data_IF_034489650537
#
_entry.id   IF_034489650537
#
_cell.length_a   1.000
_cell.length_b   1.000
_cell.length_c   1.000
_cell.angle_alpha   90.00
_cell.angle_beta   90.00
_cell.angle_gamma   90.00
#
_symmetry.space_group_name_H-M   'P 1'
#
loop_
_entity.id
_entity.type
_entity.pdbx_description
1 polymer ?
#
# COMPACT_ATOMS: atom_id res chain seq x y z
N UNK A 1 48.69 27.83 22.43
CA UNK A 1 48.35 26.79 23.01
C UNK A 1 46.66 27.02 22.43
N UNK A 2 46.68 26.87 21.22
CA UNK A 2 45.47 26.62 20.34
C UNK A 2 44.58 25.50 20.62
N UNK A 3 43.53 25.81 21.33
CA UNK A 3 42.12 24.80 21.42
C UNK A 3 41.81 24.11 19.98
N UNK A 4 42.36 23.01 19.84
CA UNK A 4 41.13 22.43 19.05
C UNK A 4 40.23 22.47 18.83
N UNK A 5 39.20 22.76 18.64
CA UNK A 5 37.81 22.47 18.66
C UNK A 5 37.99 20.62 17.32
N UNK A 6 37.53 19.97 18.58
CA UNK A 6 36.76 18.53 17.93
C UNK A 6 35.35 18.94 17.20
N UNK A 7 35.32 19.21 16.10
CA UNK A 7 33.84 19.04 15.94
C UNK A 7 33.63 17.62 15.51
N UNK A 8 32.86 16.65 16.54
CA UNK A 8 32.52 15.57 16.85
C UNK A 8 31.15 15.60 15.30
N UNK A 9 31.19 15.17 14.47
CA UNK A 9 30.49 15.12 13.07
C UNK A 9 29.92 14.39 12.94
N UNK A 10 28.49 14.53 14.39
CA UNK A 10 27.11 14.16 14.36
C UNK A 10 26.59 13.45 13.23
N UNK A 11 25.91 12.12 12.98
CA UNK A 11 25.01 12.05 11.86
C UNK A 11 23.42 13.08 11.97
N UNK A 12 23.18 13.89 11.74
CA UNK A 12 22.29 14.50 11.22
C UNK A 12 20.81 14.25 10.29
N UNK A 13 20.33 13.62 10.94
CA UNK A 13 19.13 12.82 10.40
C UNK A 13 18.21 13.53 9.53
N UNK A 14 18.44 14.80 10.48
CA UNK A 14 17.00 15.87 9.85
C UNK A 14 17.65 16.19 8.28
N UNK A 15 18.72 16.59 8.37
CA UNK A 15 19.51 16.90 6.88
C UNK A 15 19.32 15.96 5.55
N UNK A 16 19.61 14.43 6.29
CA UNK A 16 19.41 13.45 5.27
C UNK A 16 17.98 13.48 4.71
N UNK A 17 16.88 13.78 5.47
CA UNK A 17 15.94 13.12 5.17
C UNK A 17 15.06 14.75 4.43
N UNK A 18 15.83 15.90 4.42
CA UNK A 18 15.38 17.26 3.97
C UNK A 18 16.50 16.58 2.85
N UNK A 19 17.28 16.41 1.96
CA UNK A 19 17.92 16.06 0.97
C UNK A 19 17.09 15.15 -0.09
N UNK A 20 17.19 14.10 0.87
CA UNK A 20 15.93 12.83 0.32
C UNK A 20 14.62 13.62 -0.63
N UNK A 21 14.01 14.70 0.06
CA UNK A 21 12.72 15.26 0.12
C UNK A 21 12.77 16.35 -0.53
N UNK A 22 14.10 17.26 -0.88
CA UNK A 22 14.75 18.13 -2.13
C UNK A 22 14.57 17.57 -3.43
N UNK A 23 15.02 16.52 -3.59
CA UNK A 23 15.06 15.57 -4.81
C UNK A 23 13.29 15.18 -5.93
N UNK A 24 12.44 15.20 -4.52
CA UNK A 24 11.23 14.58 -5.69
C UNK A 24 11.65 13.71 -5.99
N UNK A 25 12.11 12.79 -5.87
CA UNK A 25 12.47 11.78 -6.59
C UNK A 25 12.25 9.66 -5.95
N UNK A 26 12.25 10.14 -4.64
CA UNK A 26 11.97 9.10 -3.72
C UNK A 26 13.05 7.92 -4.04
N UNK A 27 12.91 6.78 -3.27
CA UNK A 27 13.27 5.58 -2.80
C UNK A 27 14.42 5.22 -4.27
N UNK A 28 13.26 5.63 -5.38
CA UNK A 28 13.66 4.79 -6.60
C UNK A 28 14.37 5.72 -7.42
N UNK A 29 14.54 6.67 -7.34
CA UNK A 29 15.29 7.96 -7.14
C UNK A 29 16.50 7.55 -6.97
N UNK A 30 16.98 7.59 -5.97
CA UNK A 30 18.31 6.94 -5.25
C UNK A 30 19.11 5.22 -5.91
N UNK A 31 18.31 4.52 -6.24
CA UNK A 31 18.33 3.49 -7.01
C UNK A 31 18.71 4.01 -8.22
N UNK A 32 18.24 4.19 -8.79
CA UNK A 32 18.31 5.32 -10.58
C UNK A 32 19.93 5.83 -10.58
N UNK A 33 20.36 6.81 -9.15
CA UNK A 33 21.53 7.21 -8.98
C UNK A 33 22.82 5.95 -9.08
N UNK A 34 22.11 5.25 -8.88
CA UNK A 34 23.66 3.89 -8.80
C UNK A 34 23.71 3.66 -7.11
N UNK A 35 22.96 3.96 -6.32
CA UNK A 35 23.19 3.74 -4.49
C UNK A 35 23.95 2.41 -4.65
N UNK A 36 24.77 2.19 -3.71
CA UNK A 36 25.19 1.20 -3.54
C UNK A 36 25.30 0.42 -2.16
N UNK A 37 25.09 1.57 -1.00
CA UNK A 37 24.53 1.44 0.15
C UNK A 37 23.52 2.12 0.70
N UNK A 38 23.18 1.69 1.72
CA UNK A 38 21.63 2.65 2.36
C UNK A 38 21.85 2.96 3.32
N UNK A 39 21.09 4.48 3.05
CA UNK A 39 21.13 5.61 3.58
C UNK A 39 20.69 4.97 5.24
N UNK A 40 21.50 5.72 6.04
CA UNK A 40 21.29 5.30 7.53
C UNK A 40 19.73 6.09 7.96
N UNK A 41 19.38 6.82 7.02
CA UNK A 41 17.15 7.37 7.81
C UNK A 41 16.95 5.86 7.23
N UNK A 42 17.02 5.05 6.66
CA UNK A 42 16.45 4.07 6.11
C UNK A 42 16.98 2.68 6.80
N UNK A 43 17.87 2.54 8.13
CA UNK A 43 18.55 1.56 8.44
C UNK A 43 17.46 1.33 10.04
N UNK A 44 17.03 0.26 10.15
CA UNK A 44 16.75 -0.08 11.34
C UNK A 44 17.31 -1.16 11.86
N UNK A 45 17.65 -0.78 13.41
CA UNK A 45 18.85 -0.86 13.96
C UNK A 45 18.47 -2.60 14.70
N UNK A 46 16.81 -2.38 15.17
CA UNK A 46 16.13 -3.65 15.51
C UNK A 46 15.99 -4.62 14.46
N UNK A 47 16.07 -4.46 13.07
CA UNK A 47 15.85 -5.81 12.52
C UNK A 47 17.60 -6.92 12.54
N UNK A 48 18.55 -6.23 13.20
CA UNK A 48 19.39 -7.09 13.18
C UNK A 48 19.21 -8.23 14.84
N UNK A 49 18.13 -8.51 15.30
CA UNK A 49 17.46 -9.47 16.17
C UNK A 49 16.92 -10.49 16.18
N UNK A 50 15.79 -10.25 14.84
CA UNK A 50 14.83 -10.94 14.73
C UNK A 50 14.77 -12.38 13.78
N UNK A 51 15.54 -11.96 12.35
CA UNK A 51 15.08 -13.01 11.09
C UNK A 51 16.33 -13.99 11.75
N UNK A 52 17.09 -14.08 12.74
CA UNK A 52 18.31 -15.39 13.13
C UNK A 52 17.77 -16.03 13.67
N UNK A 53 17.16 -15.50 15.02
CA UNK A 53 15.90 -16.07 16.04
C UNK A 53 14.74 -16.73 15.78
N UNK A 54 14.17 -16.62 15.49
CA UNK A 54 13.16 -17.28 15.03
C UNK A 54 13.53 -18.71 13.94
N UNK A 55 13.38 -19.35 14.77
CA UNK A 55 13.28 -20.75 14.09
C UNK A 55 12.14 -20.99 13.60
N UNK A 56 11.87 -20.48 12.59
CA UNK A 56 10.29 -20.64 11.86
C UNK A 56 9.61 -22.47 11.91
N UNK A 57 10.04 -22.99 12.89
CA UNK A 57 8.93 -24.11 12.86
C UNK A 57 7.50 -23.77 12.01
N UNK A 58 7.83 -24.37 10.93
CA UNK A 58 7.03 -24.14 9.55
C UNK A 58 5.52 -24.92 10.48
N UNK A 59 4.87 -24.74 11.17
CA UNK A 59 3.22 -24.46 12.00
C UNK A 59 2.97 -23.98 10.70
N UNK A 60 2.13 -25.02 9.90
CA UNK A 60 1.36 -25.14 8.28
C UNK A 60 0.52 -24.11 8.81
N UNK A 61 0.40 -22.77 8.96
CA UNK A 61 -1.04 -21.69 9.11
C UNK A 61 -0.51 -21.31 7.73
N UNK A 62 -1.97 -21.43 7.29
CA UNK A 62 -2.49 -20.99 5.68
C UNK A 62 -3.65 -20.05 6.14
N UNK A 63 -3.12 -18.71 5.14
CA UNK A 63 -4.66 -17.81 5.76
C UNK A 63 -5.78 -18.02 4.87
N UNK A 64 -7.01 -17.57 5.49
CA UNK A 64 -7.89 -18.60 4.69
C UNK A 64 -8.50 -17.57 3.66
N UNK A 65 -8.87 -18.79 2.59
CA UNK A 65 -8.85 -18.57 1.22
C UNK A 65 -10.57 -18.66 1.34
N UNK A 66 -11.37 -17.52 0.55
CA UNK A 66 -12.72 -17.91 0.46
C UNK A 66 -13.38 -17.67 -0.95
N UNK A 67 -13.64 -18.64 -1.70
CA UNK A 67 -14.23 -18.77 -3.15
C UNK A 67 -15.67 -17.77 -2.78
N UNK A 68 -15.34 -16.93 -3.43
CA UNK A 68 -16.86 -15.43 -3.99
C UNK A 68 -17.55 -16.55 -5.09
N UNK A 69 -17.38 -17.89 -6.21
CA UNK A 69 -17.55 -17.94 -7.02
C UNK A 69 -18.85 -18.87 -7.44
N UNK A 70 -19.38 -19.27 -5.76
CA UNK A 70 -20.64 -19.95 -5.51
C UNK A 70 -21.65 -18.84 -4.79
N UNK A 71 -21.59 -17.67 -5.00
CA UNK A 71 -22.23 -16.88 -4.23
C UNK A 71 -23.57 -16.31 -4.78
N UNK A 72 -24.08 -16.55 -5.90
CA UNK A 72 -24.91 -17.03 -6.70
C UNK A 72 -25.55 -18.04 -6.69
N UNK A 73 -25.10 -19.28 -6.92
CA UNK A 73 -25.46 -20.75 -6.92
C UNK A 73 -26.81 -21.06 -5.82
N UNK A 74 -27.68 -21.88 -6.31
CA UNK A 74 -28.96 -21.69 -5.63
C UNK A 74 -28.37 -23.18 -4.17
N UNK A 75 -28.93 -22.77 -3.26
CA UNK A 75 -28.69 -23.83 -1.94
C UNK A 75 -28.05 -23.02 -0.85
N UNK A 76 -27.63 -23.55 -0.06
CA UNK A 76 -26.30 -22.76 1.60
C UNK A 76 -24.87 -22.57 1.12
N UNK A 77 -25.18 -22.01 -0.16
CA UNK A 77 -23.38 -22.08 -0.66
C UNK A 77 -23.73 -20.45 0.18
N UNK A 78 -24.56 -19.55 -0.04
CA UNK A 78 -23.99 -18.14 0.69
C UNK A 78 -23.72 -18.22 2.54
N UNK A 79 -24.43 -19.45 2.89
CA UNK A 79 -24.39 -19.12 4.26
C UNK A 79 -23.30 -19.70 4.70
N UNK A 80 -22.83 -20.46 3.76
CA UNK A 80 -21.53 -21.35 4.19
C UNK A 80 -20.45 -19.80 3.84
N UNK A 81 -20.35 -19.14 2.83
CA UNK A 81 -19.64 -18.05 2.63
C UNK A 81 -19.50 -17.21 3.68
N UNK A 82 -20.47 -16.98 4.07
CA UNK A 82 -20.87 -16.27 5.27
C UNK A 82 -19.71 -16.73 6.76
N UNK A 83 -19.95 -18.37 6.91
CA UNK A 83 -19.67 -18.55 7.99
C UNK A 83 -18.11 -18.79 7.99
N UNK A 84 -17.73 -18.60 6.14
CA UNK A 84 -16.17 -18.29 6.29
C UNK A 84 -15.40 -16.87 6.42
N UNK A 85 -16.37 -16.28 6.09
CA UNK A 85 -15.91 -14.76 6.47
C UNK A 85 -16.07 -14.66 7.70
N UNK A 86 -17.48 -15.18 8.65
CA UNK A 86 -17.24 -14.70 10.05
C UNK A 86 -15.94 -15.75 10.99
N UNK A 87 -15.50 -16.79 10.39
CA UNK A 87 -14.75 -17.26 11.08
C UNK A 87 -13.50 -16.92 10.98
N UNK A 88 -13.00 -16.40 9.74
CA UNK A 88 -11.73 -15.88 9.02
C UNK A 88 -11.49 -14.34 9.71
N UNK A 89 -13.06 -13.70 10.14
CA UNK A 89 -12.92 -12.35 10.81
C UNK A 89 -12.57 -12.50 12.13
N UNK A 90 -12.60 -13.45 12.63
CA UNK A 90 -12.76 -13.95 14.11
C UNK A 90 -11.23 -14.33 14.74
N UNK A 91 -10.81 -15.31 13.61
CA UNK A 91 -9.68 -15.96 14.17
C UNK A 91 -8.48 -15.79 13.20
N UNK A 92 -8.45 -14.77 12.25
CA UNK A 92 -7.41 -14.30 11.66
C UNK A 92 -7.43 -12.70 11.37
N UNK A 93 -8.49 -12.00 11.72
CA UNK A 93 -8.37 -10.68 10.97
C UNK A 93 -7.92 -10.15 9.17
N UNK A 94 -7.93 -11.38 8.88
CA UNK A 94 -7.65 -11.44 7.27
C UNK A 94 -7.64 -12.53 6.25
N UNK A 95 -8.10 -12.76 5.72
CA UNK A 95 -8.53 -13.76 4.26
C UNK A 95 -8.03 -12.97 2.75
N UNK A 96 -7.75 -14.35 2.40
CA UNK A 96 -7.90 -14.16 1.23
C UNK A 96 -8.70 -14.27 0.28
N UNK A 97 -9.33 -13.77 -0.87
CA UNK A 97 -10.68 -13.64 -2.23
C UNK A 97 -10.35 -14.29 -3.15
N UNK A 98 -10.98 -15.17 -3.95
CA UNK A 98 -10.82 -16.22 -5.28
C UNK A 98 -12.26 -15.77 -5.78
N UNK A 99 -12.10 -16.07 -7.36
CA UNK A 99 -13.37 -15.81 -8.17
C UNK A 99 -14.53 -14.76 -7.75
N UNK A 100 -13.93 -13.64 -6.91
CA UNK A 100 -13.63 -12.21 -7.22
C UNK A 100 -14.64 -11.48 -8.36
N UNK A 101 -14.26 -11.55 -9.71
CA UNK A 101 -15.63 -11.13 -11.06
C UNK A 101 -14.80 -9.61 -11.12
N UNK A 102 -13.36 -9.57 -10.47
CA UNK A 102 -12.55 -8.85 -10.99
C UNK A 102 -11.75 -9.27 -12.58
N UNK A 103 -11.94 -8.91 -13.52
CA UNK A 103 -10.90 -9.51 -14.83
C UNK A 103 -9.49 -9.70 -14.74
N UNK A 104 -9.05 -10.42 -14.87
CA UNK A 104 -7.61 -10.46 -14.91
C UNK A 104 -6.30 -9.39 -15.29
N UNK A 105 -6.95 -9.15 -16.36
CA UNK A 105 -6.40 -8.20 -17.13
C UNK A 105 -6.56 -6.78 -16.10
N UNK A 106 -7.51 -6.37 -15.49
CA UNK A 106 -7.71 -5.32 -15.14
C UNK A 106 -6.70 -5.75 -14.30
N UNK A 107 -6.61 -6.54 -13.09
CA UNK A 107 -5.29 -6.73 -12.35
C UNK A 107 -4.25 -6.35 -12.61
N UNK A 108 -3.78 -7.11 -13.95
CA UNK A 108 -2.58 -7.09 -14.28
C UNK A 108 -2.25 -5.46 -14.94
N UNK A 109 -2.98 -5.07 -16.04
CA UNK A 109 -3.09 -3.31 -15.87
C UNK A 109 -2.77 -2.58 -15.20
N UNK A 110 -3.55 -2.75 -14.05
CA UNK A 110 -3.29 -2.07 -12.72
C UNK A 110 -2.30 -2.34 -11.83
N UNK A 111 -1.35 -3.25 -11.85
CA UNK A 111 -0.50 -3.48 -11.47
C UNK A 111 0.81 -2.93 -12.50
N UNK A 112 0.76 -3.19 -13.63
CA UNK A 112 1.62 -2.31 -14.49
C UNK A 112 1.67 -1.27 -14.56
N UNK A 113 0.41 -0.36 -14.50
CA UNK A 113 0.07 1.04 -14.66
C UNK A 113 0.96 1.85 -13.04
N UNK A 114 0.56 0.92 -12.02
CA UNK A 114 1.43 1.54 -10.84
C UNK A 114 2.82 1.74 -11.30
N UNK A 115 3.41 0.43 -11.70
CA UNK A 115 4.93 0.09 -12.39
C UNK A 115 5.54 1.29 -12.99
N UNK A 116 4.58 1.39 -14.29
CA UNK A 116 5.28 2.15 -15.48
C UNK A 116 4.85 3.66 -14.65
N UNK A 117 4.19 4.26 -13.42
CA UNK A 117 4.71 5.43 -12.97
C UNK A 117 5.89 5.62 -12.43
N UNK A 118 5.82 4.77 -11.73
CA UNK A 118 7.08 4.90 -10.81
C UNK A 118 7.92 4.88 -11.69
N UNK A 119 8.50 4.18 -12.44
CA UNK A 119 9.23 4.01 -13.46
C UNK A 119 9.67 5.04 -14.15
N UNK A 120 8.77 6.20 -14.68
CA UNK A 120 8.85 7.27 -15.32
C UNK A 120 9.38 8.18 -15.06
N UNK A 121 10.25 9.03 -16.16
CA UNK A 121 11.41 10.32 -15.71
C UNK A 121 10.92 10.96 -13.79
N UNK A 122 12.05 11.30 -13.33
CA UNK A 122 11.70 12.10 -12.23
C UNK A 122 11.06 13.55 -12.18
N UNK A 123 11.55 13.68 -13.46
CA UNK A 123 10.54 15.12 -14.02
C UNK A 123 8.88 14.85 -14.16
N UNK A 124 8.49 13.81 -14.96
CA UNK A 124 6.83 14.03 -14.76
C UNK A 124 6.82 13.43 -13.24
N UNK A 125 7.64 12.41 -12.61
CA UNK A 125 6.52 11.91 -11.13
C UNK A 125 6.50 13.38 -10.18
N UNK A 126 7.49 14.14 -10.20
CA UNK A 126 7.67 15.58 -9.93
C UNK A 126 6.75 16.72 -9.76
N UNK A 127 5.82 16.16 -10.75
CA UNK A 127 4.44 17.08 -10.65
C UNK A 127 3.05 16.88 -9.67
N UNK A 128 3.52 15.31 -9.65
CA UNK A 128 2.63 14.72 -8.33
C UNK A 128 3.46 14.90 -6.86
N UNK A 129 4.51 14.94 -6.87
CA UNK A 129 5.34 15.21 -5.47
C UNK A 129 4.96 16.17 -4.74
N UNK A 130 4.27 15.78 -3.43
CA UNK A 130 3.76 16.29 -2.50
C UNK A 130 3.65 16.05 -0.89
N UNK A 131 3.51 17.05 -0.03
CA UNK A 131 3.84 16.43 1.67
C UNK A 131 2.52 16.80 2.06
N UNK A 132 1.59 17.81 0.76
CA UNK A 132 0.21 18.11 1.26
C UNK A 132 -0.72 16.98 1.39
N UNK A 133 -1.05 16.45 2.57
CA UNK A 133 -1.59 15.02 2.65
C UNK A 133 -3.57 15.60 2.06
N UNK A 134 -4.00 17.25 2.14
CA UNK A 134 -5.19 17.35 1.98
C UNK A 134 -5.34 17.01 0.28
N UNK A 135 -4.10 16.65 -0.52
CA UNK A 135 -4.15 16.47 -1.93
C UNK A 135 -5.14 14.90 -1.89
N UNK A 136 -5.89 15.12 -2.86
CA UNK A 136 -6.40 14.26 -3.41
C UNK A 136 -5.83 13.10 -4.08
N UNK A 137 -4.78 13.28 -4.94
CA UNK A 137 -3.62 13.05 -5.96
C UNK A 137 -2.45 13.35 -5.72
N UNK A 138 -1.55 12.12 -4.80
CA UNK A 138 0.06 12.70 -4.59
C UNK A 138 1.05 11.94 -4.66
N UNK A 139 2.41 11.93 -5.04
CA UNK A 139 3.04 10.80 -5.19
C UNK A 139 4.33 11.34 -3.90
N UNK A 140 4.47 10.72 -2.81
CA UNK A 140 5.81 11.17 -1.97
C UNK A 140 6.58 9.39 -1.44
N UNK A 141 7.83 9.64 -0.63
CA UNK A 141 8.52 8.60 -0.30
C UNK A 141 8.17 9.00 1.29
N UNK A 142 7.18 8.22 1.52
CA UNK A 142 7.25 8.15 3.05
C UNK A 142 6.08 9.14 3.42
N UNK A 143 4.74 9.38 4.53
CA UNK A 143 4.16 10.15 4.78
C UNK A 143 4.45 11.06 5.93
N UNK A 144 5.37 10.52 6.69
CA UNK A 144 5.83 11.45 7.62
C UNK A 144 7.06 11.33 8.20
N UNK A 145 8.00 12.19 8.19
CA UNK A 145 9.26 12.24 8.27
C UNK A 145 9.43 12.44 10.31
N UNK A 146 8.61 12.87 10.66
CA UNK A 146 8.61 12.71 12.24
C UNK A 146 8.66 11.14 13.27
N UNK A 147 8.60 10.76 12.55
CA UNK A 147 8.65 8.89 12.55
C UNK A 147 9.85 8.71 12.61
N UNK A 148 10.65 7.64 13.69
CA UNK A 148 11.69 7.36 13.54
C UNK A 148 12.16 6.68 12.30
N UNK A 149 11.13 5.81 11.87
CA UNK A 149 11.51 4.67 11.01
C UNK A 149 11.08 4.90 9.70
N UNK A 150 11.61 4.98 8.61
CA UNK A 150 11.27 5.38 7.18
C UNK A 150 11.51 4.39 6.49
N UNK A 151 10.54 3.97 5.53
CA UNK A 151 10.61 2.71 4.50
C UNK A 151 11.03 2.59 3.35
N UNK A 152 11.53 1.82 2.57
CA UNK A 152 12.16 1.63 1.50
C UNK A 152 11.49 1.27 0.47
N UNK A 153 10.23 2.32 0.72
CA UNK A 153 9.15 2.80 -0.51
C UNK A 153 8.67 3.83 -0.67
N UNK A 154 8.15 3.99 -2.13
CA UNK A 154 8.06 5.22 -2.90
C UNK A 154 6.25 4.97 -3.03
N UNK A 155 5.44 5.88 -2.79
CA UNK A 155 3.73 5.52 -2.69
C UNK A 155 3.22 6.41 -3.82
N UNK A 156 2.47 6.12 -4.27
CA UNK A 156 1.38 6.93 -5.28
C UNK A 156 0.00 6.90 -4.47
N UNK A 157 -0.69 8.03 -4.20
CA UNK A 157 -1.98 8.02 -3.55
C UNK A 157 -2.91 8.12 -4.12
N UNK A 158 -4.00 8.21 -4.10
CA UNK A 158 -5.53 8.63 -5.23
C UNK A 158 -6.77 8.60 -4.13
N UNK A 159 -7.02 9.33 -3.42
CA UNK A 159 -8.57 9.69 -2.87
C UNK A 159 -9.57 9.33 -4.28
N UNK A 160 -9.98 8.66 -4.62
CA UNK A 160 -11.31 7.87 -5.67
C UNK A 160 -12.55 7.90 -5.27
N UNK A 161 -12.80 8.40 -3.53
CA UNK A 161 -13.61 8.67 -2.97
C UNK A 161 -13.53 9.07 -1.86
N UNK A 162 -14.86 10.39 -1.09
CA UNK A 162 -16.08 10.69 -1.58
C UNK A 162 -15.62 12.05 -2.72
N UNK A 163 -16.87 12.33 -3.07
CA UNK A 163 -16.95 13.62 -4.50
C UNK A 163 -16.23 13.09 -5.67
N UNK A 164 -16.53 13.58 -6.86
CA UNK A 164 -16.69 13.44 -8.02
C UNK A 164 -14.88 13.55 -8.55
N UNK A 165 -14.56 12.50 -9.19
CA UNK A 165 -12.93 12.02 -9.62
C UNK A 165 -12.73 13.16 -10.88
N UNK A 166 -11.98 14.00 -10.46
CA UNK A 166 -11.24 14.70 -12.03
C UNK A 166 -10.22 13.50 -12.49
N UNK A 167 -10.41 13.06 -13.68
CA UNK A 167 -9.37 11.94 -14.31
C UNK A 167 -8.41 12.64 -14.60
N UNK A 168 -8.23 13.88 -14.89
CA UNK A 168 -7.28 14.55 -15.04
C UNK A 168 -6.21 15.05 -13.92
N UNK A 169 -6.72 14.79 -12.72
CA UNK A 169 -5.83 14.77 -11.53
C UNK A 169 -4.78 13.22 -11.25
N UNK A 170 -5.41 12.41 -12.21
CA UNK A 170 -4.62 11.16 -12.16
C UNK A 170 -3.63 11.54 -13.30
N UNK A 171 -2.33 10.26 -13.11
CA UNK A 171 -1.43 10.26 -13.73
C UNK A 171 -2.07 9.75 -15.32
N UNK A 172 -1.43 10.16 -16.09
CA UNK A 172 -2.31 10.23 -17.49
C UNK A 172 -1.51 8.29 -17.72
N UNK A 173 -0.21 7.90 -17.57
CA UNK A 173 -0.17 6.59 -17.50
C UNK A 173 -1.18 5.41 -17.07
N UNK A 174 -1.87 6.01 -16.08
CA UNK A 174 -2.34 4.46 -15.66
C UNK A 174 -3.90 5.03 -14.87
N UNK A 175 -4.05 6.66 -15.73
CA UNK A 175 -5.43 7.12 -15.45
C UNK A 175 -6.71 6.41 -15.61
N UNK A 176 -6.71 5.93 -16.96
CA UNK A 176 -7.86 5.07 -17.55
C UNK A 176 -8.38 3.71 -16.23
N UNK A 177 -6.87 2.76 -16.36
CA UNK A 177 -7.09 1.68 -15.40
C UNK A 177 -7.27 1.67 -14.18
N UNK A 178 -7.06 2.89 -13.79
CA UNK A 178 -7.43 3.21 -12.57
C UNK A 178 -8.83 3.39 -12.28
N UNK A 179 -9.47 3.83 -13.06
CA UNK A 179 -10.90 3.98 -13.47
C UNK A 179 -11.71 3.01 -13.31
N UNK A 180 -11.30 2.26 -14.26
CA UNK A 180 -11.76 0.76 -14.75
C UNK A 180 -11.89 0.05 -13.09
N UNK A 181 -10.67 -0.08 -12.70
CA UNK A 181 -10.57 -0.91 -11.66
C UNK A 181 -11.47 -0.36 -10.81
N UNK A 182 -11.80 1.08 -10.27
CA UNK A 182 -12.28 1.22 -9.05
C UNK A 182 -13.76 0.83 -9.02
N UNK A 183 -14.22 0.63 -10.61
CA UNK A 183 -15.64 0.86 -10.97
C UNK A 183 -15.94 -0.77 -10.17
N UNK A 184 -14.69 -1.81 -10.61
CA UNK A 184 -14.76 -3.43 -10.26
C UNK A 184 -14.37 -3.72 -9.22
N UNK A 185 -13.64 -2.47 -8.10
CA UNK A 185 -13.34 -3.11 -6.38
C UNK A 185 -14.74 -2.68 -5.70
N UNK A 186 -15.50 -1.44 -6.49
CA UNK A 186 -17.02 -0.80 -5.19
C UNK A 186 -17.98 -2.05 -5.60
N UNK A 187 -17.63 -2.55 -6.51
CA UNK A 187 -18.72 -4.03 -6.33
C UNK A 187 -17.94 -4.99 -5.80
N UNK A 188 -17.28 -5.34 -5.56
CA UNK A 188 -16.42 -6.02 -4.64
C UNK A 188 -16.40 -5.58 -3.77
N UNK A 189 -15.89 -4.63 -2.97
CA UNK A 189 -16.14 -4.04 -1.32
C UNK A 189 -17.41 -3.88 -1.03
N UNK A 190 -18.80 -3.55 -1.65
CA UNK A 190 -20.30 -3.65 -1.15
C UNK A 190 -20.40 -4.86 -0.86
N UNK A 191 -19.94 -6.16 -1.93
CA UNK A 191 -20.10 -7.76 -1.91
C UNK A 191 -19.73 -7.95 -0.37
N UNK A 192 -18.22 -7.58 0.05
CA UNK A 192 -17.92 -8.06 1.34
C UNK A 192 -18.50 -7.59 2.43
N UNK A 193 -18.82 -6.10 1.68
CA UNK A 193 -19.48 -5.50 3.39
C UNK A 193 -20.67 -6.27 3.52
N UNK A 194 -21.60 -6.83 2.71
CA UNK A 194 -22.65 -7.24 2.52
C UNK A 194 -22.59 -9.03 3.52
N UNK A 195 -21.57 -9.59 2.83
CA UNK A 195 -20.92 -10.77 4.26
C UNK A 195 -20.52 -10.24 5.14
N UNK A 196 -20.07 -9.39 5.26
CA UNK A 196 -19.34 -9.34 6.82
C UNK A 196 -20.79 -8.60 7.95
N UNK A 197 -21.72 -7.62 7.49
CA UNK A 197 -23.18 -7.45 7.85
C UNK A 197 -23.39 -9.06 8.52
N UNK A 198 -24.21 -9.91 7.56
CA UNK A 198 -24.19 -10.99 7.65
C UNK A 198 -23.43 -12.11 9.07
N UNK A 199 -22.53 -11.78 8.69
CA UNK A 199 -21.39 -12.71 9.56
C UNK A 199 -21.51 -11.90 11.36
N UNK A 200 -21.74 -10.77 11.30
CA UNK A 200 -22.11 -9.58 12.38
C UNK A 200 -23.40 -10.52 13.00
N UNK A 201 -24.81 -11.00 12.13
CA UNK A 201 -25.67 -11.41 12.37
C UNK A 201 -26.96 -10.28 12.39
N UNK A 202 -26.29 -9.24 10.95
CA UNK A 202 -26.91 -7.79 11.00
C UNK A 202 -27.68 -8.42 9.46
N UNK A 203 -28.54 -7.27 8.73
CA UNK A 203 -29.59 -7.21 7.67
C UNK A 203 -28.12 -6.84 6.62
N UNK A 204 -28.34 -8.10 5.49
CA UNK A 204 -26.76 -7.64 4.45
C UNK A 204 -26.73 -6.75 4.25
N UNK A 205 -27.57 -5.18 3.83
CA UNK A 205 -27.09 -3.97 3.44
C UNK A 205 -26.85 -2.67 5.16
N UNK A 206 -26.94 -3.48 5.89
CA UNK A 206 -26.25 -2.54 7.42
C UNK A 206 -24.89 -2.12 7.24
N UNK A 207 -23.80 -2.66 7.05
CA UNK A 207 -22.34 -1.95 6.66
C UNK A 207 -22.72 -1.04 5.53
N UNK A 208 -23.35 -1.06 4.52
CA UNK A 208 -23.49 -0.13 3.17
C UNK A 208 -24.46 1.01 3.87
N UNK A 209 -25.47 0.68 4.74
CA UNK A 209 -26.65 1.45 5.09
C UNK A 209 -25.99 3.00 5.86
N UNK A 210 -24.51 2.38 6.49
CA UNK A 210 -23.87 3.15 7.51
C UNK A 210 -22.80 3.91 7.17
N UNK A 211 -22.93 3.95 5.78
CA UNK A 211 -21.86 4.55 4.98
C UNK A 211 -20.53 4.14 4.84
N UNK A 212 -20.31 2.75 5.40
CA UNK A 212 -18.86 2.31 5.08
C UNK A 212 -18.06 1.70 3.91
N UNK A 213 -18.62 2.18 2.55
CA UNK A 213 -18.99 2.11 1.54
C UNK A 213 -17.97 3.51 0.63
N UNK A 214 -18.40 4.18 1.62
CA UNK A 214 -17.81 5.68 0.90
C UNK A 214 -16.49 6.29 0.92
N UNK A 215 -15.81 5.74 1.59
CA UNK A 215 -14.10 6.08 1.49
C UNK A 215 -13.21 5.23 0.33
N UNK A 216 -12.74 5.83 -0.69
CA UNK A 216 -11.69 4.47 -1.32
C UNK A 216 -11.08 5.82 -1.86
N UNK A 217 -9.90 4.86 -1.37
CA UNK A 217 -8.49 5.47 -1.57
C UNK A 217 -7.52 3.97 -1.92
N UNK A 218 -7.03 4.50 -3.10
CA UNK A 218 -5.88 3.55 -3.94
C UNK A 218 -4.37 3.56 -3.17
N UNK A 219 -3.30 3.30 -2.97
CA UNK A 219 -1.98 3.29 -2.71
C UNK A 219 -1.35 2.72 -3.85
N UNK A 220 -0.85 2.97 -4.50
CA UNK A 220 0.46 2.40 -5.00
C UNK A 220 1.52 2.25 -5.26
N UNK A 221 2.07 1.41 -4.42
CA UNK A 221 3.19 0.71 -3.35
C UNK A 221 4.71 0.41 -4.27
N UNK A 222 5.29 1.44 -4.59
CA UNK A 222 6.71 0.33 -5.28
C UNK A 222 7.71 0.29 -4.57
N UNK A 223 8.77 -0.89 -4.24
CA UNK A 223 8.95 -1.21 -3.35
C UNK A 223 11.23 -1.19 -4.68
N UNK A 224 11.42 -0.85 -4.67
CA UNK A 224 12.62 -0.78 -5.61
C UNK A 224 13.41 -1.78 -5.22
N UNK A 225 14.29 -2.58 -5.65
CA UNK A 225 15.87 -3.06 -5.40
C UNK A 225 16.47 -2.61 -4.11
N UNK A 226 16.67 -3.40 -3.06
CA UNK A 226 17.38 -2.52 -2.24
C UNK A 226 18.67 -3.04 -1.65
N UNK A 227 19.80 -2.56 -1.86
CA UNK A 227 21.36 -2.98 -1.44
C UNK A 227 21.79 -3.74 -0.01
N UNK A 228 20.59 -3.23 0.84
CA UNK A 228 20.86 -3.76 2.43
C UNK A 228 19.64 -4.12 2.82
N UNK A 229 19.03 -4.73 2.32
CA UNK A 229 17.06 -5.40 2.38
C UNK A 229 17.31 -6.12 3.90
N UNK A 230 18.33 -6.73 4.33
CA UNK A 230 18.37 -6.70 5.84
C UNK A 230 18.58 -5.88 6.93
N UNK A 231 18.94 -4.63 6.53
CA UNK A 231 18.23 -3.21 7.15
C UNK A 231 17.32 -2.28 6.93
N UNK A 232 16.50 -2.89 6.30
CA UNK A 232 15.25 -1.89 5.72
C UNK A 232 13.95 -2.66 5.88
N UNK A 233 12.85 -1.90 5.78
CA UNK A 233 11.31 -2.13 5.69
C UNK A 233 10.91 -2.15 4.23
N UNK A 234 9.90 -2.28 3.80
CA UNK A 234 8.64 -2.09 2.82
C UNK A 234 8.10 -0.99 3.05
#
# INVERSE_FOLDING_TARGET
>A
MVEVDHEDGGYDRNKELKLLDETKAGVKGLVDAGLTKLPKIFVHDNHKVNISSSSFSATNVSIPVIDLGSLHEEGNSRHEIVQKVKDAGEKWGFFQVVNHKIPQSVLDEMLDGVRKFHEQDAKVKREFYSRDITKRVFYNTNINFSTSEVNWRDTLYCLLAPGPLDPHQLPSICRDVIIEYLDHLKKLALTLLELLSEALGLEGNYLKNIDCAEGIFMVGNYYPPCPEPELTWG
#
